data_IF_886200678922
#
_entry.id   IF_886200678922
#
_cell.length_a   1.000
_cell.length_b   1.000
_cell.length_c   1.000
_cell.angle_alpha   90.00
_cell.angle_beta   90.00
_cell.angle_gamma   90.00
#
_symmetry.space_group_name_H-M   'P 1'
#
loop_
_entity.id
_entity.type
_entity.pdbx_description
1 polymer ?
2 non-polymer ?
3 water ?
#
# COMPACT_ATOMS: atom_id res chain seq x y z
N UNK A 2 26.27 -12.87 -22.13
CA UNK A 2 25.41 -13.71 -22.96
C UNK A 2 24.03 -13.95 -22.33
N UNK A 3 23.35 -15.01 -22.79
CA UNK A 3 21.99 -15.28 -22.32
C UNK A 3 21.96 -15.71 -20.86
N UNK A 4 22.99 -16.43 -20.41
CA UNK A 4 23.04 -16.97 -19.06
C UNK A 4 23.88 -16.12 -18.12
N UNK A 5 23.90 -14.80 -18.33
CA UNK A 5 24.68 -13.90 -17.51
C UNK A 5 24.02 -13.70 -16.15
N UNK A 6 24.77 -13.94 -15.08
CA UNK A 6 24.30 -13.68 -13.73
C UNK A 6 24.65 -12.25 -13.31
N UNK A 7 23.77 -11.66 -12.51
CA UNK A 7 24.04 -10.39 -11.90
C UNK A 7 23.56 -9.23 -12.74
N UNK A 8 23.84 -8.00 -12.28
CA UNK A 8 23.34 -6.81 -12.97
C UNK A 8 23.90 -6.70 -14.39
N UNK A 9 23.10 -6.11 -15.26
CA UNK A 9 23.53 -5.80 -16.62
C UNK A 9 24.36 -4.53 -16.56
N UNK A 10 25.63 -4.56 -16.99
CA UNK A 10 26.46 -3.36 -16.93
C UNK A 10 25.82 -2.20 -17.68
N UNK A 11 25.77 -1.04 -17.02
CA UNK A 11 25.19 0.15 -17.60
C UNK A 11 23.70 0.31 -17.43
N UNK A 12 23.04 -0.60 -16.73
CA UNK A 12 21.61 -0.52 -16.47
C UNK A 12 21.40 -0.46 -14.96
N UNK A 13 21.24 0.73 -14.40
CA UNK A 13 21.15 0.86 -12.94
C UNK A 13 19.75 0.60 -12.41
N UNK A 14 19.71 0.32 -11.09
CA UNK A 14 18.44 0.20 -10.39
C UNK A 14 17.61 1.46 -10.60
N UNK A 15 16.35 1.27 -11.00
CA UNK A 15 15.45 2.38 -11.26
C UNK A 15 15.18 2.63 -12.74
N UNK A 16 15.89 1.95 -13.64
CA UNK A 16 15.62 2.10 -15.06
C UNK A 16 14.22 1.57 -15.38
N UNK A 17 13.50 2.30 -16.23
CA UNK A 17 12.12 1.98 -16.54
C UNK A 17 11.92 1.82 -18.04
N UNK A 18 11.19 0.78 -18.44
CA UNK A 18 10.75 0.60 -19.81
C UNK A 18 9.25 0.42 -19.84
N UNK A 19 8.63 0.91 -20.91
CA UNK A 19 7.17 0.87 -21.00
C UNK A 19 6.66 -0.53 -21.34
N UNK A 20 7.41 -1.29 -22.14
CA UNK A 20 6.94 -2.58 -22.63
C UNK A 20 7.92 -3.69 -22.31
N UNK A 21 7.40 -4.90 -22.20
CA UNK A 21 8.24 -6.07 -21.95
C UNK A 21 9.29 -6.27 -23.02
N UNK A 22 9.00 -5.87 -24.26
CA UNK A 22 9.95 -6.10 -25.36
C UNK A 22 11.21 -5.27 -25.16
N UNK A 23 11.08 -4.07 -24.61
CA UNK A 23 12.27 -3.27 -24.30
C UNK A 23 13.07 -3.91 -23.18
N UNK A 24 12.39 -4.54 -22.21
CA UNK A 24 13.09 -5.25 -21.16
C UNK A 24 13.86 -6.43 -21.75
N UNK A 25 13.30 -7.06 -22.79
CA UNK A 25 13.96 -8.19 -23.43
C UNK A 25 15.24 -7.76 -24.14
N UNK A 26 15.17 -6.67 -24.90
CA UNK A 26 16.30 -6.22 -25.68
C UNK A 26 17.40 -5.62 -24.81
N UNK A 27 17.05 -5.11 -23.63
CA UNK A 27 18.07 -4.62 -22.69
C UNK A 27 18.88 -5.75 -22.09
N UNK A 28 18.39 -6.99 -22.12
CA UNK A 28 19.06 -8.10 -21.51
C UNK A 28 18.72 -8.33 -20.05
N UNK A 29 18.01 -7.37 -19.42
CA UNK A 29 17.66 -7.52 -18.01
C UNK A 29 16.74 -8.71 -17.80
N UNK A 30 15.75 -8.87 -18.68
CA UNK A 30 14.88 -10.05 -18.65
C UNK A 30 14.60 -10.45 -20.09
N UNK A 31 15.23 -11.53 -20.55
CA UNK A 31 15.24 -11.85 -21.96
C UNK A 31 13.91 -12.39 -22.49
N UNK A 32 13.23 -13.32 -21.81
CA UNK A 32 11.92 -13.76 -22.31
C UNK A 32 10.92 -12.61 -22.33
N UNK A 33 10.21 -12.49 -23.46
CA UNK A 33 9.26 -11.40 -23.63
C UNK A 33 7.87 -11.71 -23.08
N UNK A 34 7.61 -12.95 -22.68
CA UNK A 34 6.32 -13.32 -22.11
C UNK A 34 6.53 -13.99 -20.76
N UNK A 35 7.36 -15.03 -20.73
CA UNK A 35 7.56 -15.81 -19.52
C UNK A 35 8.06 -14.94 -18.38
N UNK A 36 7.56 -15.21 -17.18
CA UNK A 36 7.90 -14.39 -16.03
C UNK A 36 9.23 -14.68 -15.39
N UNK A 37 9.99 -15.65 -15.92
CA UNK A 37 11.25 -16.06 -15.31
C UNK A 37 12.16 -16.59 -16.41
N UNK A 38 13.46 -16.35 -16.26
CA UNK A 38 14.48 -16.79 -17.19
C UNK A 38 15.50 -17.65 -16.46
N UNK A 39 15.73 -18.86 -16.96
CA UNK A 39 16.69 -19.75 -16.33
C UNK A 39 16.83 -21.04 -17.09
N UNK A 40 17.72 -21.89 -16.58
CA UNK A 40 17.98 -23.22 -17.13
C UNK A 40 17.97 -24.24 -16.00
N UNK A 41 17.36 -25.40 -16.27
CA UNK A 41 17.22 -26.42 -15.25
C UNK A 41 18.54 -27.05 -14.84
N UNK A 42 19.55 -27.02 -15.72
CA UNK A 42 20.89 -27.48 -15.38
C UNK A 42 21.78 -26.34 -14.88
N UNK A 43 21.17 -25.23 -14.47
CA UNK A 43 21.90 -24.03 -14.10
C UNK A 43 21.03 -23.26 -13.12
N UNK A 44 21.08 -21.93 -13.14
CA UNK A 44 20.27 -21.12 -12.26
C UNK A 44 19.21 -20.33 -12.99
N UNK A 45 18.57 -19.44 -12.24
CA UNK A 45 17.67 -18.44 -12.77
C UNK A 45 18.39 -17.11 -12.81
N UNK A 46 18.29 -16.40 -13.93
CA UNK A 46 18.99 -15.13 -14.10
C UNK A 46 18.09 -13.93 -13.91
N UNK A 47 16.79 -14.07 -14.12
CA UNK A 47 15.88 -12.94 -13.99
C UNK A 47 14.46 -13.44 -13.83
N UNK A 48 13.62 -12.60 -13.23
CA UNK A 48 12.19 -12.84 -13.20
C UNK A 48 11.46 -11.50 -13.13
N UNK A 49 10.18 -11.54 -13.49
CA UNK A 49 9.31 -10.38 -13.44
C UNK A 49 8.19 -10.67 -12.44
N UNK A 50 7.84 -9.66 -11.65
CA UNK A 50 6.69 -9.74 -10.77
C UNK A 50 5.53 -8.96 -11.39
N UNK A 51 4.45 -9.66 -11.71
CA UNK A 51 3.27 -9.05 -12.34
C UNK A 51 2.01 -9.72 -11.81
N UNK A 52 1.87 -9.74 -10.49
CA UNK A 52 0.71 -10.32 -9.83
C UNK A 52 0.70 -11.83 -9.79
N UNK A 53 -0.07 -12.46 -10.69
CA UNK A 53 -0.08 -13.90 -10.78
C UNK A 53 -0.90 -14.57 -9.70
N UNK A 54 -0.26 -14.91 -8.58
CA UNK A 54 -0.88 -15.69 -7.52
C UNK A 54 -1.14 -14.79 -6.31
N UNK A 55 -2.37 -14.85 -5.78
CA UNK A 55 -2.79 -13.91 -4.75
C UNK A 55 -2.13 -14.18 -3.40
N UNK A 56 -1.63 -15.41 -3.17
CA UNK A 56 -0.97 -15.71 -1.91
C UNK A 56 0.44 -15.11 -1.83
N UNK A 57 0.99 -14.64 -2.95
CA UNK A 57 2.29 -13.99 -2.92
C UNK A 57 2.18 -12.62 -2.27
N UNK A 58 3.11 -12.32 -1.37
CA UNK A 58 3.22 -11.00 -0.77
C UNK A 58 4.48 -10.34 -1.31
N UNK A 59 4.41 -9.03 -1.53
CA UNK A 59 5.56 -8.24 -1.98
C UNK A 59 5.78 -7.12 -0.98
N UNK A 60 6.95 -7.12 -0.33
CA UNK A 60 7.27 -6.14 0.69
C UNK A 60 8.59 -5.42 0.37
N UNK A 61 8.90 -5.29 -0.92
CA UNK A 61 10.10 -4.57 -1.33
C UNK A 61 11.38 -5.40 -1.24
N UNK A 62 12.04 -5.34 -0.10
CA UNK A 62 13.28 -6.09 0.07
C UNK A 62 13.06 -7.59 0.14
N UNK A 63 11.85 -8.03 0.47
CA UNK A 63 11.53 -9.46 0.41
C UNK A 63 10.15 -9.64 -0.19
N UNK A 64 9.95 -10.80 -0.83
CA UNK A 64 8.67 -11.14 -1.41
C UNK A 64 8.61 -12.65 -1.58
N UNK A 65 7.39 -13.17 -1.59
CA UNK A 65 7.16 -14.58 -1.90
C UNK A 65 6.70 -14.73 -3.35
N UNK A 66 6.92 -15.92 -3.90
CA UNK A 66 6.78 -16.16 -5.33
C UNK A 66 6.32 -17.59 -5.55
N UNK A 67 5.46 -17.79 -6.53
CA UNK A 67 4.90 -19.10 -6.85
C UNK A 67 5.39 -19.56 -8.21
N UNK A 68 5.73 -20.85 -8.31
CA UNK A 68 6.30 -21.39 -9.51
C UNK A 68 5.30 -21.54 -10.64
N UNK A 69 5.77 -22.16 -11.71
CA UNK A 69 5.00 -22.31 -12.94
C UNK A 69 4.51 -23.76 -13.10
N UNK A 70 3.93 -24.04 -14.27
CA UNK A 70 3.28 -25.31 -14.52
C UNK A 70 1.95 -25.40 -13.82
N UNK A 71 1.24 -26.52 -13.98
CA UNK A 71 1.66 -27.57 -14.89
C UNK A 71 0.60 -27.87 -15.93
N UNK A 85 -3.08 -29.83 -12.23
CA UNK A 85 -2.23 -30.89 -11.73
C UNK A 85 -1.10 -30.33 -10.86
N UNK A 86 -0.33 -31.24 -10.25
CA UNK A 86 0.76 -30.83 -9.37
C UNK A 86 1.89 -30.16 -10.14
N UNK A 87 2.51 -29.17 -9.51
CA UNK A 87 3.73 -28.60 -10.03
C UNK A 87 4.91 -29.52 -9.72
N UNK A 88 5.93 -29.45 -10.56
CA UNK A 88 7.15 -30.23 -10.40
C UNK A 88 8.34 -29.29 -10.31
N UNK A 89 9.40 -29.75 -9.66
CA UNK A 89 10.64 -28.97 -9.58
C UNK A 89 11.50 -29.22 -10.81
N UNK A 90 10.92 -28.88 -11.95
CA UNK A 90 11.55 -28.97 -13.26
C UNK A 90 11.50 -27.60 -13.93
N UNK A 91 12.15 -27.50 -15.09
CA UNK A 91 12.16 -26.28 -15.93
C UNK A 91 12.59 -25.11 -15.05
N UNK A 92 11.86 -23.99 -15.06
CA UNK A 92 12.31 -22.79 -14.34
C UNK A 92 12.14 -22.94 -12.83
N UNK A 93 11.17 -23.74 -12.39
CA UNK A 93 11.04 -24.01 -10.97
C UNK A 93 12.33 -24.56 -10.39
N UNK A 94 12.98 -25.47 -11.12
CA UNK A 94 14.26 -26.01 -10.66
C UNK A 94 15.37 -24.97 -10.76
N UNK A 95 15.38 -24.20 -11.85
CA UNK A 95 16.38 -23.14 -12.01
C UNK A 95 16.37 -22.18 -10.83
N UNK A 96 15.19 -21.69 -10.45
CA UNK A 96 15.10 -20.79 -9.31
C UNK A 96 15.50 -21.49 -8.02
N UNK A 97 15.11 -22.76 -7.86
CA UNK A 97 15.52 -23.52 -6.69
C UNK A 97 17.04 -23.67 -6.63
N UNK A 98 17.68 -23.95 -7.77
CA UNK A 98 19.12 -24.12 -7.79
C UNK A 98 19.87 -22.85 -7.39
N UNK A 99 19.24 -21.68 -7.50
CA UNK A 99 19.86 -20.46 -7.02
C UNK A 99 20.03 -20.47 -5.51
N UNK A 100 19.13 -21.14 -4.80
CA UNK A 100 19.21 -21.17 -3.34
C UNK A 100 20.50 -21.85 -2.90
N UNK A 101 21.20 -21.22 -1.96
CA UNK A 101 22.47 -21.76 -1.50
C UNK A 101 22.24 -22.97 -0.61
N UNK A 102 21.66 -24.02 -1.19
CA UNK A 102 21.34 -25.26 -0.48
C UNK A 102 21.33 -26.38 -1.51
N UNK A 103 21.66 -27.61 -1.09
CA UNK A 103 21.53 -28.74 -2.01
C UNK A 103 20.08 -28.90 -2.49
N UNK A 104 19.94 -29.11 -3.79
CA UNK A 104 18.62 -29.19 -4.41
C UNK A 104 17.80 -30.31 -3.76
N UNK A 105 16.54 -30.00 -3.47
CA UNK A 105 15.61 -30.95 -2.84
C UNK A 105 14.24 -30.74 -3.45
N UNK A 106 13.82 -31.69 -4.29
CA UNK A 106 12.51 -31.59 -4.94
C UNK A 106 11.38 -32.29 -4.18
N UNK A 107 11.61 -32.75 -2.96
CA UNK A 107 10.51 -33.32 -2.18
C UNK A 107 10.00 -32.40 -1.08
N UNK A 108 10.92 -31.74 -0.34
CA UNK A 108 10.49 -30.86 0.74
C UNK A 108 10.96 -29.41 0.58
N UNK A 109 11.80 -29.11 -0.41
CA UNK A 109 12.39 -27.80 -0.51
C UNK A 109 13.66 -27.70 0.32
N UNK A 110 14.19 -26.48 0.39
CA UNK A 110 15.44 -26.25 1.10
C UNK A 110 15.48 -24.82 1.61
N UNK A 111 16.44 -24.57 2.51
CA UNK A 111 16.66 -23.25 3.09
C UNK A 111 18.15 -22.97 3.11
N UNK A 112 18.52 -21.77 2.69
CA UNK A 112 19.93 -21.34 2.67
C UNK A 112 20.21 -20.54 3.94
N UNK A 113 20.94 -21.16 4.87
CA UNK A 113 21.40 -20.43 6.05
C UNK A 113 22.25 -19.23 5.66
N UNK A 114 23.08 -19.39 4.63
CA UNK A 114 23.92 -18.31 4.13
C UNK A 114 23.39 -17.86 2.78
N UNK A 115 22.16 -17.32 2.79
CA UNK A 115 21.42 -17.06 1.56
C UNK A 115 22.11 -16.06 0.64
N UNK A 116 22.96 -15.19 1.17
CA UNK A 116 23.63 -14.21 0.32
C UNK A 116 24.67 -14.85 -0.59
N UNK A 117 25.03 -16.11 -0.36
CA UNK A 117 25.96 -16.83 -1.21
C UNK A 117 25.27 -17.55 -2.37
N UNK A 118 23.94 -17.50 -2.43
CA UNK A 118 23.22 -18.06 -3.56
C UNK A 118 23.39 -17.22 -4.81
N UNK A 119 22.90 -17.77 -5.93
CA UNK A 119 23.09 -17.09 -7.20
C UNK A 119 22.13 -15.89 -7.32
N UNK A 120 22.61 -14.78 -7.87
CA UNK A 120 21.76 -13.59 -7.97
C UNK A 120 20.63 -13.75 -8.97
N UNK A 121 19.54 -13.02 -8.71
CA UNK A 121 18.40 -12.95 -9.60
C UNK A 121 18.11 -11.48 -9.86
N UNK A 122 18.16 -11.08 -11.13
CA UNK A 122 17.66 -9.76 -11.50
C UNK A 122 16.14 -9.76 -11.40
N UNK A 123 15.58 -8.73 -10.80
CA UNK A 123 14.14 -8.69 -10.51
C UNK A 123 13.57 -7.39 -11.06
N UNK A 124 12.64 -7.53 -12.00
CA UNK A 124 11.85 -6.43 -12.53
C UNK A 124 10.43 -6.59 -12.00
N UNK A 125 9.76 -5.49 -11.69
CA UNK A 125 8.33 -5.54 -11.42
C UNK A 125 7.54 -4.72 -12.42
N UNK A 126 6.37 -5.24 -12.73
CA UNK A 126 5.47 -4.76 -13.76
C UNK A 126 4.22 -4.19 -13.11
N UNK A 127 3.51 -3.34 -13.85
CA UNK A 127 2.34 -2.65 -13.30
C UNK A 127 1.25 -3.63 -12.89
N UNK A 128 1.04 -4.71 -13.65
CA UNK A 128 -0.12 -5.53 -13.30
C UNK A 128 0.04 -6.26 -11.99
N UNK A 129 1.19 -6.16 -11.33
CA UNK A 129 1.31 -6.63 -9.97
C UNK A 129 0.83 -5.61 -8.98
N UNK A 130 0.37 -4.46 -9.49
CA UNK A 130 0.02 -3.33 -8.65
C UNK A 130 -0.90 -3.64 -7.49
N UNK A 131 -1.87 -4.54 -7.70
CA UNK A 131 -2.99 -4.58 -6.76
C UNK A 131 -2.63 -5.24 -5.43
N UNK A 132 -1.71 -6.20 -5.42
CA UNK A 132 -1.23 -6.73 -4.15
C UNK A 132 0.27 -6.49 -4.01
N UNK A 133 0.72 -5.30 -4.40
CA UNK A 133 2.08 -4.86 -4.14
C UNK A 133 2.12 -3.35 -4.32
N UNK A 134 2.43 -2.63 -3.24
CA UNK A 134 2.55 -1.18 -3.32
C UNK A 134 3.85 -0.74 -3.99
N UNK A 135 4.76 -1.68 -4.26
CA UNK A 135 6.04 -1.36 -4.86
C UNK A 135 6.04 -1.49 -6.38
N UNK A 136 5.01 -2.09 -6.97
CA UNK A 136 4.93 -2.16 -8.42
C UNK A 136 4.85 -0.75 -9.00
N UNK A 137 5.53 -0.48 -10.10
CA UNK A 137 5.45 0.85 -10.71
C UNK A 137 4.05 1.14 -11.23
N UNK A 138 3.75 2.43 -11.36
CA UNK A 138 2.47 2.84 -11.91
C UNK A 138 2.42 2.67 -13.43
N UNK A 139 3.58 2.58 -14.07
CA UNK A 139 3.66 2.49 -15.52
C UNK A 139 4.86 1.65 -15.90
N UNK A 140 4.69 0.81 -16.94
CA UNK A 140 5.79 0.06 -17.51
C UNK A 140 6.46 -0.91 -16.55
N UNK A 141 7.78 -1.04 -16.68
CA UNK A 141 8.59 -2.01 -15.95
C UNK A 141 9.76 -1.28 -15.32
N UNK A 142 10.18 -1.73 -14.13
CA UNK A 142 11.28 -1.10 -13.42
C UNK A 142 12.23 -2.17 -12.91
N UNK A 143 13.53 -2.00 -13.15
CA UNK A 143 14.54 -2.90 -12.62
C UNK A 143 14.85 -2.50 -11.18
N UNK A 144 14.68 -3.45 -10.26
CA UNK A 144 14.75 -3.15 -8.84
C UNK A 144 15.97 -3.75 -8.15
N UNK A 145 16.82 -4.48 -8.86
CA UNK A 145 18.09 -4.90 -8.32
C UNK A 145 18.19 -6.41 -8.14
N UNK A 146 19.24 -6.80 -7.43
CA UNK A 146 19.58 -8.20 -7.24
C UNK A 146 18.87 -8.74 -6.00
N UNK A 147 18.21 -9.89 -6.16
CA UNK A 147 17.62 -10.63 -5.05
C UNK A 147 18.23 -12.03 -5.00
N UNK A 148 18.04 -12.70 -3.86
CA UNK A 148 18.61 -14.01 -3.62
C UNK A 148 17.55 -14.92 -3.00
N UNK A 149 17.63 -16.21 -3.33
CA UNK A 149 16.62 -17.17 -2.92
C UNK A 149 16.93 -17.62 -1.49
N UNK A 150 16.10 -17.19 -0.54
CA UNK A 150 16.31 -17.58 0.85
C UNK A 150 15.85 -19.01 1.10
N UNK A 151 14.66 -19.36 0.64
CA UNK A 151 14.15 -20.71 0.83
C UNK A 151 13.01 -20.97 -0.16
N UNK A 152 12.73 -22.25 -0.36
CA UNK A 152 11.64 -22.69 -1.21
C UNK A 152 11.05 -23.96 -0.62
N UNK A 153 9.75 -24.15 -0.84
CA UNK A 153 9.03 -25.26 -0.21
C UNK A 153 7.80 -25.57 -1.05
N UNK A 154 7.30 -26.81 -1.00
CA UNK A 154 6.04 -27.12 -1.67
C UNK A 154 4.85 -27.02 -0.74
N UNK A 155 3.70 -26.64 -1.28
CA UNK A 155 2.47 -26.60 -0.49
C UNK A 155 1.29 -26.79 -1.43
N UNK A 156 0.11 -27.00 -0.84
CA UNK A 156 -1.11 -27.14 -1.61
C UNK A 156 -1.62 -25.76 -1.98
N UNK A 157 -1.80 -25.51 -3.27
CA UNK A 157 -2.21 -24.20 -3.74
C UNK A 157 -3.69 -23.95 -3.58
N UNK A 158 -4.14 -22.85 -4.18
CA UNK A 158 -5.57 -22.56 -4.20
C UNK A 158 -6.33 -23.52 -5.11
N UNK A 159 -5.68 -24.00 -6.17
CA UNK A 159 -6.30 -24.98 -7.04
C UNK A 159 -6.48 -26.34 -6.37
N UNK A 160 -5.75 -26.60 -5.29
CA UNK A 160 -5.80 -27.89 -4.62
C UNK A 160 -4.66 -28.82 -4.97
N UNK A 161 -3.93 -28.54 -6.04
CA UNK A 161 -2.76 -29.32 -6.42
C UNK A 161 -1.55 -28.80 -5.65
N UNK A 162 -0.35 -29.21 -6.05
CA UNK A 162 0.87 -28.77 -5.40
C UNK A 162 1.47 -27.60 -6.16
N UNK A 163 1.97 -26.62 -5.42
CA UNK A 163 2.65 -25.47 -5.98
C UNK A 163 3.97 -25.29 -5.25
N UNK A 164 4.97 -24.82 -5.97
CA UNK A 164 6.28 -24.53 -5.41
C UNK A 164 6.35 -23.04 -5.09
N UNK A 165 6.66 -22.72 -3.84
CA UNK A 165 6.74 -21.35 -3.38
C UNK A 165 8.18 -21.01 -3.03
N UNK A 166 8.53 -19.73 -3.18
CA UNK A 166 9.87 -19.25 -2.94
C UNK A 166 9.82 -17.98 -2.10
N UNK A 167 10.84 -17.81 -1.25
CA UNK A 167 11.07 -16.57 -0.54
C UNK A 167 12.40 -16.00 -1.01
N UNK A 168 12.36 -14.78 -1.56
CA UNK A 168 13.57 -14.10 -1.99
C UNK A 168 13.75 -12.81 -1.21
N UNK A 169 14.99 -12.34 -1.15
CA UNK A 169 15.33 -11.11 -0.47
C UNK A 169 16.39 -10.35 -1.24
N UNK A 170 16.39 -9.03 -1.05
CA UNK A 170 17.26 -8.15 -1.81
C UNK A 170 18.69 -8.20 -1.28
N UNK A 171 19.65 -8.22 -2.22
CA UNK A 171 21.07 -8.23 -1.89
C UNK A 171 21.80 -7.46 -2.98
N UNK A 172 21.63 -6.13 -2.96
CA UNK A 172 22.16 -5.26 -4.00
C UNK A 172 22.91 -4.10 -3.34
N UNK A 173 24.01 -3.68 -3.98
CA UNK A 173 24.76 -2.53 -3.48
C UNK A 173 24.01 -1.23 -3.72
N UNK A 174 23.20 -1.16 -4.78
CA UNK A 174 22.43 0.05 -5.01
C UNK A 174 21.17 0.04 -4.15
N UNK A 175 20.77 1.19 -3.62
CA UNK A 175 19.55 1.24 -2.80
C UNK A 175 18.31 0.94 -3.63
N UNK A 176 17.30 0.39 -2.95
CA UNK A 176 16.02 0.16 -3.56
C UNK A 176 15.45 1.42 -4.18
N UNK A 177 14.83 1.29 -5.36
CA UNK A 177 14.39 2.49 -6.09
C UNK A 177 13.31 3.27 -5.37
N UNK A 178 12.51 2.62 -4.52
CA UNK A 178 11.48 3.31 -3.76
C UNK A 178 12.04 4.05 -2.56
N UNK A 179 13.25 3.73 -2.13
CA UNK A 179 13.84 4.41 -0.99
C UNK A 179 14.23 5.83 -1.37
N UNK A 180 14.38 6.68 -0.34
CA UNK A 180 14.79 8.05 -0.58
C UNK A 180 16.10 8.12 -1.35
N UNK A 181 17.07 7.28 -0.96
CA UNK A 181 18.36 7.29 -1.63
C UNK A 181 18.26 6.74 -3.04
N UNK A 182 17.40 5.76 -3.26
CA UNK A 182 17.15 5.28 -4.61
C UNK A 182 16.50 6.34 -5.48
N UNK A 183 15.60 7.14 -4.89
CA UNK A 183 15.01 8.25 -5.64
C UNK A 183 16.06 9.29 -6.01
N UNK A 184 16.99 9.57 -5.09
CA UNK A 184 18.06 10.52 -5.39
C UNK A 184 18.92 10.03 -6.54
N UNK A 185 19.21 8.73 -6.60
CA UNK A 185 20.00 8.20 -7.70
C UNK A 185 19.25 8.30 -9.02
N UNK A 186 17.96 7.97 -9.02
CA UNK A 186 17.15 8.12 -10.23
C UNK A 186 17.18 9.57 -10.72
N UNK A 187 16.97 10.51 -9.79
CA UNK A 187 17.05 11.92 -10.14
C UNK A 187 18.44 12.29 -10.64
N UNK A 188 19.48 11.83 -9.96
CA UNK A 188 20.84 12.21 -10.33
C UNK A 188 21.28 11.55 -11.63
N UNK A 189 20.86 10.32 -11.88
CA UNK A 189 21.18 9.65 -13.14
C UNK A 189 20.31 10.12 -14.29
N UNK A 190 19.20 10.79 -14.01
CA UNK A 190 18.31 11.22 -15.07
C UNK A 190 17.40 10.14 -15.59
N UNK A 191 17.20 9.06 -14.84
CA UNK A 191 16.39 7.93 -15.30
C UNK A 191 14.96 8.36 -15.55
N UNK A 192 14.43 7.96 -16.71
CA UNK A 192 13.08 8.36 -17.12
C UNK A 192 12.46 7.20 -17.88
N UNK A 193 11.12 7.23 -17.95
CA UNK A 193 10.36 6.19 -18.65
C UNK A 193 10.78 6.10 -20.11
N UNK A 194 11.35 4.95 -20.49
CA UNK A 194 11.79 4.73 -21.86
C UNK A 194 10.60 4.30 -22.71
N UNK A 195 10.38 5.00 -23.83
CA UNK A 195 9.38 4.56 -24.78
C UNK A 195 10.04 4.09 -26.07
N UNK A 196 9.45 3.14 -26.77
CA UNK A 196 9.95 2.81 -28.11
C UNK A 196 9.83 4.02 -29.01
N UNK A 197 10.79 4.17 -29.92
CA UNK A 197 10.79 5.33 -30.80
C UNK A 197 9.52 5.33 -31.66
N UNK A 198 8.87 6.49 -31.72
CA UNK A 198 7.66 6.67 -32.49
C UNK A 198 6.37 6.24 -31.82
N UNK A 199 6.44 5.61 -30.64
CA UNK A 199 5.21 5.10 -30.00
C UNK A 199 4.30 6.25 -29.59
N UNK A 200 4.81 7.17 -28.76
CA UNK A 200 4.01 8.31 -28.33
C UNK A 200 3.57 9.15 -29.53
N UNK A 201 4.44 9.29 -30.53
CA UNK A 201 4.09 10.05 -31.72
C UNK A 201 2.98 9.39 -32.52
N UNK A 202 2.92 8.05 -32.50
CA UNK A 202 1.86 7.33 -33.20
C UNK A 202 0.54 7.40 -32.46
N UNK A 203 0.58 7.42 -31.12
CA UNK A 203 -0.66 7.52 -30.34
C UNK A 203 -1.28 8.90 -30.45
N UNK A 204 -0.46 9.94 -30.60
CA UNK A 204 -0.98 11.30 -30.64
C UNK A 204 -1.57 11.65 -32.00
N UNK A 205 -1.04 11.08 -33.08
CA UNK A 205 -1.59 11.28 -34.41
C UNK A 205 -2.77 10.36 -34.71
N UNK A 206 -3.20 9.55 -33.74
CA UNK A 206 -4.30 8.60 -33.97
C UNK A 206 -5.64 9.20 -33.54
N UNK A 207 -6.09 10.18 -34.31
CA UNK A 207 -7.39 10.79 -34.03
C UNK A 207 -7.99 11.38 -35.30
N UNK B 2 -7.17 -4.70 20.47
CA UNK B 2 -6.19 -3.98 21.29
C UNK B 2 -6.02 -2.52 20.88
N UNK B 3 -4.89 -1.93 21.27
CA UNK B 3 -4.67 -0.51 21.04
C UNK B 3 -4.47 -0.19 19.56
N UNK B 4 -3.80 -1.09 18.82
CA UNK B 4 -3.47 -0.85 17.42
C UNK B 4 -4.39 -1.59 16.46
N UNK B 5 -5.67 -1.73 16.82
CA UNK B 5 -6.62 -2.48 15.99
C UNK B 5 -6.98 -1.69 14.74
N UNK B 6 -6.79 -2.32 13.58
CA UNK B 6 -7.22 -1.78 12.30
C UNK B 6 -8.65 -2.21 11.98
N UNK B 7 -9.39 -1.34 11.31
CA UNK B 7 -10.68 -1.69 10.80
C UNK B 7 -11.81 -1.40 11.77
N UNK B 8 -13.03 -1.78 11.39
CA UNK B 8 -14.19 -1.46 12.23
C UNK B 8 -14.11 -2.13 13.60
N UNK B 9 -14.69 -1.46 14.59
CA UNK B 9 -14.83 -2.02 15.94
C UNK B 9 -16.02 -2.97 15.92
N UNK B 10 -15.82 -4.24 16.26
CA UNK B 10 -16.95 -5.19 16.25
C UNK B 10 -18.09 -4.73 17.14
N UNK B 11 -19.30 -4.78 16.58
CA UNK B 11 -20.50 -4.40 17.30
C UNK B 11 -20.86 -2.93 17.26
N UNK B 12 -20.10 -2.11 16.54
CA UNK B 12 -20.37 -0.68 16.43
C UNK B 12 -20.57 -0.36 14.95
N UNK B 13 -21.81 -0.27 14.49
CA UNK B 13 -22.05 -0.08 13.05
C UNK B 13 -21.95 1.39 12.64
N UNK B 14 -21.77 1.57 11.32
CA UNK B 14 -21.80 2.90 10.73
C UNK B 14 -23.12 3.59 11.07
N UNK B 15 -23.02 4.82 11.57
CA UNK B 15 -24.18 5.59 11.99
C UNK B 15 -24.33 5.71 13.49
N UNK B 16 -23.51 5.00 14.27
CA UNK B 16 -23.57 5.12 15.72
C UNK B 16 -23.16 6.53 16.14
N UNK B 17 -23.86 7.07 17.12
CA UNK B 17 -23.65 8.44 17.56
C UNK B 17 -23.36 8.50 19.05
N UNK B 18 -22.36 9.31 19.42
CA UNK B 18 -22.07 9.63 20.81
C UNK B 18 -22.02 11.14 20.97
N UNK B 19 -22.48 11.61 22.14
CA UNK B 19 -22.55 13.05 22.37
C UNK B 19 -21.17 13.64 22.65
N UNK B 20 -20.28 12.90 23.31
CA UNK B 20 -18.99 13.45 23.71
C UNK B 20 -17.84 12.60 23.18
N UNK B 21 -16.69 13.25 23.01
CA UNK B 21 -15.48 12.57 22.58
C UNK B 21 -15.08 11.46 23.54
N UNK B 22 -15.41 11.60 24.83
CA UNK B 22 -14.99 10.61 25.81
C UNK B 22 -15.71 9.29 25.57
N UNK B 23 -16.97 9.34 25.13
CA UNK B 23 -17.69 8.11 24.80
C UNK B 23 -17.09 7.45 23.57
N UNK B 24 -16.62 8.26 22.60
CA UNK B 24 -15.95 7.72 21.43
C UNK B 24 -14.66 7.03 21.84
N UNK B 25 -13.98 7.57 22.85
CA UNK B 25 -12.71 7.00 23.29
C UNK B 25 -12.89 5.62 23.90
N UNK B 26 -13.85 5.48 24.81
CA UNK B 26 -14.00 4.19 25.49
C UNK B 26 -14.63 3.14 24.59
N UNK B 27 -15.37 3.56 23.55
CA UNK B 27 -15.87 2.60 22.57
C UNK B 27 -14.77 2.00 21.73
N UNK B 28 -13.59 2.63 21.69
CA UNK B 28 -12.48 2.15 20.89
C UNK B 28 -12.44 2.68 19.47
N UNK B 29 -13.50 3.33 19.00
CA UNK B 29 -13.53 3.82 17.62
C UNK B 29 -12.45 4.87 17.41
N UNK B 30 -12.29 5.78 18.36
CA UNK B 30 -11.20 6.77 18.34
C UNK B 30 -10.72 6.96 19.77
N UNK B 31 -9.58 6.37 20.10
CA UNK B 31 -9.14 6.28 21.48
C UNK B 31 -8.64 7.60 22.08
N UNK B 32 -7.85 8.42 21.37
CA UNK B 32 -7.48 9.72 21.94
C UNK B 32 -8.71 10.58 22.15
N UNK B 33 -8.82 11.18 23.34
CA UNK B 33 -9.99 11.97 23.69
C UNK B 33 -9.88 13.42 23.24
N UNK B 34 -8.71 13.87 22.79
CA UNK B 34 -8.54 15.22 22.31
C UNK B 34 -7.95 15.20 20.90
N UNK B 35 -6.82 14.49 20.74
CA UNK B 35 -6.12 14.48 19.47
C UNK B 35 -7.01 13.98 18.34
N UNK B 36 -6.91 14.62 17.18
CA UNK B 36 -7.76 14.32 16.06
C UNK B 36 -7.38 13.10 15.26
N UNK B 37 -6.31 12.41 15.63
CA UNK B 37 -5.81 11.28 14.86
C UNK B 37 -5.14 10.30 15.81
N UNK B 38 -5.28 9.00 15.53
CA UNK B 38 -4.70 7.94 16.34
C UNK B 38 -3.82 7.07 15.47
N UNK B 39 -2.56 6.91 15.85
CA UNK B 39 -1.65 6.10 15.07
C UNK B 39 -0.29 6.02 15.69
N UNK B 40 0.58 5.24 15.04
CA UNK B 40 1.97 5.08 15.44
C UNK B 40 2.87 5.28 14.22
N UNK B 41 3.99 5.98 14.41
CA UNK B 41 4.87 6.31 13.31
C UNK B 41 5.59 5.10 12.74
N UNK B 42 5.76 4.03 13.53
CA UNK B 42 6.30 2.77 13.03
C UNK B 42 5.22 1.81 12.58
N UNK B 43 4.02 2.33 12.31
CA UNK B 43 2.84 1.53 11.99
C UNK B 43 1.92 2.41 11.17
N UNK B 44 0.61 2.24 11.29
CA UNK B 44 -0.34 3.05 10.57
C UNK B 44 -1.15 3.96 11.46
N UNK B 45 -2.16 4.58 10.86
CA UNK B 45 -3.18 5.34 11.57
C UNK B 45 -4.43 4.49 11.66
N UNK B 46 -5.02 4.44 12.85
CA UNK B 46 -6.20 3.61 13.07
C UNK B 46 -7.50 4.39 13.04
N UNK B 47 -7.49 5.68 13.35
CA UNK B 47 -8.71 6.46 13.36
C UNK B 47 -8.37 7.95 13.30
N UNK B 48 -9.34 8.74 12.85
CA UNK B 48 -9.25 10.18 12.93
C UNK B 48 -10.65 10.77 13.05
N UNK B 49 -10.69 12.02 13.52
CA UNK B 49 -11.94 12.77 13.65
C UNK B 49 -11.86 13.98 12.74
N UNK B 50 -12.98 14.28 12.07
CA UNK B 50 -13.12 15.50 11.29
C UNK B 50 -13.95 16.50 12.10
N UNK B 51 -13.34 17.64 12.43
CA UNK B 51 -13.99 18.67 13.22
C UNK B 51 -13.60 20.05 12.70
N UNK B 52 -13.81 20.25 11.39
CA UNK B 52 -13.49 21.53 10.79
C UNK B 52 -11.99 21.63 10.57
N UNK B 53 -11.33 22.32 11.49
CA UNK B 53 -9.88 22.40 11.47
C UNK B 53 -9.32 23.39 10.47
N UNK B 54 -9.05 22.93 9.26
CA UNK B 54 -8.36 23.71 8.25
C UNK B 54 -9.31 24.15 7.15
N UNK B 55 -9.21 25.42 6.76
CA UNK B 55 -10.15 26.01 5.82
C UNK B 55 -9.99 25.46 4.41
N UNK B 56 -8.79 24.99 4.06
CA UNK B 56 -8.58 24.41 2.74
C UNK B 56 -9.09 22.98 2.62
N UNK B 57 -9.41 22.32 3.73
CA UNK B 57 -9.95 20.97 3.67
C UNK B 57 -11.39 21.02 3.14
N UNK B 58 -11.68 20.14 2.18
CA UNK B 58 -13.03 19.96 1.67
C UNK B 58 -13.53 18.60 2.13
N UNK B 59 -14.82 18.52 2.46
CA UNK B 59 -15.46 17.27 2.85
C UNK B 59 -16.65 17.02 1.92
N UNK B 60 -16.59 15.92 1.17
CA UNK B 60 -17.62 15.56 0.21
C UNK B 60 -18.18 14.17 0.47
N UNK B 61 -18.19 13.76 1.73
CA UNK B 61 -18.76 12.48 2.09
C UNK B 61 -17.85 11.30 1.82
N UNK B 62 -17.96 10.73 0.62
CA UNK B 62 -17.13 9.59 0.27
C UNK B 62 -15.67 9.95 0.09
N UNK B 63 -15.35 11.23 -0.16
CA UNK B 63 -13.96 11.67 -0.20
C UNK B 63 -13.85 13.01 0.50
N UNK B 64 -12.66 13.26 1.07
CA UNK B 64 -12.37 14.51 1.73
C UNK B 64 -10.87 14.71 1.77
N UNK B 65 -10.45 15.97 1.86
CA UNK B 65 -9.06 16.31 2.08
C UNK B 65 -8.82 16.65 3.55
N UNK B 66 -7.58 16.51 3.96
CA UNK B 66 -7.22 16.56 5.38
C UNK B 66 -5.82 17.13 5.52
N UNK B 67 -5.63 17.94 6.57
CA UNK B 67 -4.35 18.60 6.82
C UNK B 67 -3.73 18.06 8.10
N UNK B 68 -2.42 17.83 8.06
CA UNK B 68 -1.72 17.22 9.17
C UNK B 68 -1.55 18.15 10.35
N UNK B 69 -0.79 17.67 11.33
CA UNK B 69 -0.59 18.34 12.60
C UNK B 69 0.83 18.93 12.65
N UNK B 70 1.21 19.43 13.82
CA UNK B 70 2.44 20.16 13.95
C UNK B 70 2.33 21.57 13.41
N UNK B 71 3.44 22.29 13.48
CA UNK B 71 3.50 23.66 12.98
C UNK B 71 3.01 24.67 14.00
N UNK B 85 6.24 27.24 11.63
CA UNK B 85 7.33 26.47 11.02
C UNK B 85 6.79 25.34 10.15
N UNK B 86 7.69 24.67 9.44
CA UNK B 86 7.28 23.60 8.53
C UNK B 86 6.78 22.39 9.30
N UNK B 87 5.77 21.72 8.72
CA UNK B 87 5.36 20.42 9.22
C UNK B 87 6.32 19.35 8.69
N UNK B 88 6.43 18.26 9.44
CA UNK B 88 7.28 17.14 9.07
C UNK B 88 6.43 15.89 8.97
N UNK B 89 6.91 14.92 8.18
CA UNK B 89 6.22 13.64 8.06
C UNK B 89 6.68 12.71 9.19
N UNK B 90 6.41 13.17 10.41
CA UNK B 90 6.71 12.43 11.62
C UNK B 90 5.44 12.28 12.44
N UNK B 91 5.56 11.51 13.53
CA UNK B 91 4.48 11.27 14.49
C UNK B 91 3.23 10.82 13.71
N UNK B 92 2.06 11.42 13.91
CA UNK B 92 0.84 10.91 13.29
C UNK B 92 0.79 11.24 11.79
N UNK B 93 1.43 12.33 11.37
CA UNK B 93 1.51 12.62 9.94
C UNK B 93 2.12 11.45 9.17
N UNK B 94 3.17 10.84 9.73
CA UNK B 94 3.77 9.68 9.09
C UNK B 94 2.86 8.47 9.16
N UNK B 95 2.20 8.26 10.30
CA UNK B 95 1.26 7.15 10.46
C UNK B 95 0.21 7.15 9.36
N UNK B 96 -0.45 8.29 9.15
CA UNK B 96 -1.47 8.38 8.10
C UNK B 96 -0.86 8.16 6.73
N UNK B 97 0.35 8.69 6.49
CA UNK B 97 1.04 8.46 5.23
C UNK B 97 1.32 6.98 5.04
N UNK B 98 1.74 6.29 6.09
CA UNK B 98 2.05 4.87 5.99
C UNK B 98 0.83 4.03 5.63
N UNK B 99 -0.39 4.53 5.90
CA UNK B 99 -1.58 3.81 5.48
C UNK B 99 -1.70 3.77 3.95
N UNK B 100 -1.18 4.79 3.28
CA UNK B 100 -1.28 4.85 1.82
C UNK B 100 -0.51 3.68 1.21
N UNK B 101 -1.16 3.00 0.25
CA UNK B 101 -0.55 1.84 -0.39
C UNK B 101 0.54 2.28 -1.35
N UNK B 102 1.59 2.92 -0.81
CA UNK B 102 2.69 3.43 -1.60
C UNK B 102 3.93 3.47 -0.71
N UNK B 103 5.12 3.34 -1.28
CA UNK B 103 6.34 3.52 -0.50
C UNK B 103 6.40 4.92 0.11
N UNK B 104 6.75 4.97 1.39
CA UNK B 104 6.74 6.24 2.12
C UNK B 104 7.69 7.24 1.45
N UNK B 105 7.23 8.48 1.34
CA UNK B 105 8.01 9.55 0.71
C UNK B 105 7.75 10.83 1.49
N UNK B 106 8.72 11.27 2.28
CA UNK B 106 8.60 12.51 3.03
C UNK B 106 9.14 13.71 2.29
N UNK B 107 9.45 13.59 1.00
CA UNK B 107 9.91 14.74 0.23
C UNK B 107 8.82 15.29 -0.69
N UNK B 108 8.11 14.41 -1.40
CA UNK B 108 7.04 14.82 -2.30
C UNK B 108 5.69 14.20 -2.00
N UNK B 109 5.61 13.25 -1.07
CA UNK B 109 4.40 12.52 -0.89
C UNK B 109 4.33 11.32 -1.82
N UNK B 110 3.16 10.68 -1.84
CA UNK B 110 2.99 9.48 -2.63
C UNK B 110 1.53 9.34 -3.04
N UNK B 111 1.29 8.45 -4.00
CA UNK B 111 -0.05 8.15 -4.50
C UNK B 111 -0.20 6.65 -4.66
N UNK B 112 -1.31 6.11 -4.19
CA UNK B 112 -1.61 4.69 -4.31
C UNK B 112 -2.59 4.50 -5.48
N UNK B 113 -2.07 4.01 -6.61
CA UNK B 113 -2.95 3.65 -7.71
C UNK B 113 -3.94 2.58 -7.29
N UNK B 114 -3.52 1.66 -6.43
CA UNK B 114 -4.39 0.63 -5.89
C UNK B 114 -4.71 0.96 -4.44
N UNK B 115 -5.39 2.10 -4.24
CA UNK B 115 -5.58 2.67 -2.92
C UNK B 115 -6.40 1.78 -1.99
N UNK B 116 -7.23 0.88 -2.54
CA UNK B 116 -8.05 0.03 -1.69
C UNK B 116 -7.25 -1.01 -0.92
N UNK B 117 -5.98 -1.21 -1.27
CA UNK B 117 -5.10 -2.11 -0.54
C UNK B 117 -4.38 -1.43 0.61
N UNK B 118 -4.55 -0.12 0.77
CA UNK B 118 -3.99 0.57 1.90
C UNK B 118 -4.69 0.22 3.20
N UNK B 119 -4.10 0.68 4.30
CA UNK B 119 -4.61 0.33 5.61
C UNK B 119 -5.89 1.11 5.91
N UNK B 120 -6.89 0.46 6.52
CA UNK B 120 -8.15 1.16 6.80
C UNK B 120 -7.99 2.23 7.87
N UNK B 121 -8.83 3.26 7.76
CA UNK B 121 -8.92 4.33 8.75
C UNK B 121 -10.37 4.44 9.20
N UNK B 122 -10.62 4.25 10.49
CA UNK B 122 -11.92 4.59 11.03
C UNK B 122 -12.07 6.10 11.06
N UNK B 123 -13.22 6.60 10.61
CA UNK B 123 -13.43 8.03 10.45
C UNK B 123 -14.69 8.44 11.19
N UNK B 124 -14.52 9.31 12.17
CA UNK B 124 -15.63 9.94 12.89
C UNK B 124 -15.66 11.40 12.44
N UNK B 125 -16.86 11.96 12.31
CA UNK B 125 -16.99 13.40 12.16
C UNK B 125 -17.76 14.00 13.31
N UNK B 126 -17.34 15.20 13.70
CA UNK B 126 -17.82 15.89 14.87
C UNK B 126 -18.62 17.11 14.41
N UNK B 127 -19.47 17.61 15.31
CA UNK B 127 -20.34 18.73 14.97
C UNK B 127 -19.53 19.95 14.57
N UNK B 128 -18.35 20.14 15.17
CA UNK B 128 -17.58 21.36 14.93
C UNK B 128 -17.04 21.46 13.51
N UNK B 129 -17.18 20.41 12.70
CA UNK B 129 -16.89 20.46 11.28
C UNK B 129 -18.02 20.97 10.43
N UNK B 130 -19.15 21.32 11.06
CA UNK B 130 -20.36 21.64 10.33
C UNK B 130 -20.20 22.66 9.22
N UNK B 131 -19.39 23.71 9.45
CA UNK B 131 -19.56 24.88 8.61
C UNK B 131 -18.90 24.73 7.24
N UNK B 132 -17.85 23.92 7.12
CA UNK B 132 -17.31 23.57 5.81
C UNK B 132 -17.45 22.08 5.51
N UNK B 133 -18.58 21.50 5.93
CA UNK B 133 -18.93 20.13 5.58
C UNK B 133 -20.40 19.94 5.90
N UNK B 134 -21.21 19.67 4.87
CA UNK B 134 -22.63 19.40 5.08
C UNK B 134 -22.88 18.01 5.66
N UNK B 135 -21.84 17.17 5.75
CA UNK B 135 -21.97 15.81 6.25
C UNK B 135 -21.70 15.70 7.74
N UNK B 136 -21.16 16.74 8.37
CA UNK B 136 -20.95 16.71 9.80
C UNK B 136 -22.29 16.58 10.51
N UNK B 137 -22.38 15.77 11.57
CA UNK B 137 -23.65 15.65 12.29
C UNK B 137 -24.02 16.96 12.95
N UNK B 138 -25.33 17.10 13.22
CA UNK B 138 -25.79 18.30 13.91
C UNK B 138 -25.44 18.29 15.39
N UNK B 139 -25.14 17.11 15.94
CA UNK B 139 -24.86 16.96 17.36
C UNK B 139 -23.86 15.84 17.55
N UNK B 140 -22.93 16.03 18.49
CA UNK B 140 -22.02 14.97 18.90
C UNK B 140 -21.15 14.44 17.78
N UNK B 141 -20.93 13.13 17.80
CA UNK B 141 -20.00 12.44 16.91
C UNK B 141 -20.70 11.26 16.26
N UNK B 142 -20.33 10.99 15.00
CA UNK B 142 -20.93 9.90 14.24
C UNK B 142 -19.83 9.09 13.56
N UNK B 143 -19.89 7.77 13.70
CA UNK B 143 -18.94 6.89 13.00
C UNK B 143 -19.44 6.66 11.58
N UNK B 144 -18.60 7.00 10.59
CA UNK B 144 -19.02 7.03 9.20
C UNK B 144 -18.40 5.93 8.35
N UNK B 145 -17.51 5.12 8.92
CA UNK B 145 -17.02 3.94 8.24
C UNK B 145 -15.54 4.02 7.91
N UNK B 146 -15.11 3.07 7.09
CA UNK B 146 -13.70 2.88 6.75
C UNK B 146 -13.34 3.76 5.56
N UNK B 147 -12.25 4.53 5.70
CA UNK B 147 -11.68 5.28 4.61
C UNK B 147 -10.22 4.85 4.41
N UNK B 148 -9.68 5.17 3.24
CA UNK B 148 -8.32 4.78 2.88
C UNK B 148 -7.61 5.94 2.19
N UNK B 149 -6.30 6.00 2.40
CA UNK B 149 -5.49 7.14 1.96
C UNK B 149 -5.14 6.97 0.48
N UNK B 150 -5.72 7.83 -0.37
CA UNK B 150 -5.44 7.78 -1.79
C UNK B 150 -4.09 8.39 -2.12
N UNK B 151 -3.80 9.57 -1.57
CA UNK B 151 -2.52 10.22 -1.83
C UNK B 151 -2.29 11.28 -0.77
N UNK B 152 -1.03 11.66 -0.63
CA UNK B 152 -0.62 12.72 0.28
C UNK B 152 0.52 13.48 -0.36
N UNK B 153 0.60 14.77 -0.03
CA UNK B 153 1.55 15.66 -0.68
C UNK B 153 1.81 16.84 0.23
N UNK B 154 2.97 17.49 0.12
CA UNK B 154 3.21 18.70 0.89
C UNK B 154 2.90 19.97 0.09
N UNK B 155 2.45 21.02 0.77
CA UNK B 155 2.23 22.30 0.10
C UNK B 155 2.40 23.42 1.12
N UNK B 156 2.47 24.65 0.60
CA UNK B 156 2.57 25.83 1.45
C UNK B 156 1.18 26.23 1.93
N UNK B 157 1.00 26.29 3.24
CA UNK B 157 -0.29 26.62 3.82
C UNK B 157 -0.55 28.11 3.81
N UNK B 158 -1.63 28.49 4.52
CA UNK B 158 -1.93 29.91 4.70
C UNK B 158 -0.93 30.58 5.61
N UNK B 159 -0.34 29.82 6.56
CA UNK B 159 0.68 30.37 7.43
C UNK B 159 1.98 30.68 6.68
N UNK B 160 2.16 30.11 5.49
CA UNK B 160 3.36 30.30 4.71
C UNK B 160 4.40 29.20 4.86
N UNK B 161 4.25 28.36 5.88
CA UNK B 161 5.14 27.23 6.07
C UNK B 161 4.66 26.04 5.25
N UNK B 162 5.23 24.87 5.49
CA UNK B 162 4.86 23.66 4.76
C UNK B 162 3.86 22.86 5.59
N UNK B 163 2.84 22.33 4.91
CA UNK B 163 1.82 21.49 5.55
C UNK B 163 1.64 20.22 4.74
N UNK B 164 1.33 19.14 5.44
CA UNK B 164 1.06 17.85 4.81
C UNK B 164 -0.44 17.68 4.63
N UNK B 165 -0.86 17.43 3.39
CA UNK B 165 -2.26 17.23 3.04
C UNK B 165 -2.49 15.79 2.59
N UNK B 166 -3.71 15.32 2.81
CA UNK B 166 -4.08 13.95 2.48
C UNK B 166 -5.41 13.94 1.74
N UNK B 167 -5.56 13.00 0.81
CA UNK B 167 -6.83 12.71 0.19
C UNK B 167 -7.21 11.29 0.61
N UNK B 168 -8.33 11.16 1.30
CA UNK B 168 -8.90 9.89 1.70
C UNK B 168 -10.27 9.77 1.07
N UNK B 169 -10.76 8.55 0.99
CA UNK B 169 -12.04 8.28 0.38
C UNK B 169 -12.49 6.88 0.79
N UNK B 170 -13.81 6.70 0.82
CA UNK B 170 -14.46 5.61 1.54
C UNK B 170 -14.36 4.24 0.87
N UNK B 171 -14.16 3.21 1.71
CA UNK B 171 -14.07 1.82 1.27
C UNK B 171 -14.68 0.94 2.37
N UNK B 172 -15.99 0.97 2.49
CA UNK B 172 -16.70 0.29 3.57
C UNK B 172 -17.84 -0.53 3.00
N UNK B 173 -18.10 -1.69 3.62
CA UNK B 173 -19.21 -2.53 3.20
C UNK B 173 -20.56 -1.92 3.57
N UNK B 174 -20.60 -1.18 4.66
CA UNK B 174 -21.86 -0.55 5.04
C UNK B 174 -22.04 0.76 4.29
N UNK B 175 -23.27 1.09 3.89
CA UNK B 175 -23.50 2.35 3.17
C UNK B 175 -23.24 3.55 4.08
N UNK B 176 -22.85 4.66 3.45
CA UNK B 176 -22.69 5.90 4.15
C UNK B 176 -23.94 6.28 4.91
N UNK B 177 -23.76 6.80 6.13
CA UNK B 177 -24.93 7.05 6.99
C UNK B 177 -25.87 8.11 6.44
N UNK B 178 -25.37 9.04 5.63
CA UNK B 178 -26.22 10.05 5.02
C UNK B 178 -27.02 9.51 3.83
N UNK B 179 -26.62 8.37 3.27
CA UNK B 179 -27.33 7.81 2.14
C UNK B 179 -28.66 7.23 2.59
N UNK B 180 -29.57 7.07 1.62
CA UNK B 180 -30.88 6.50 1.92
C UNK B 180 -30.76 5.14 2.57
N UNK B 181 -29.89 4.28 2.02
CA UNK B 181 -29.74 2.93 2.58
C UNK B 181 -29.04 2.96 3.94
N UNK B 182 -28.11 3.89 4.14
CA UNK B 182 -27.52 4.06 5.45
C UNK B 182 -28.53 4.55 6.48
N UNK B 183 -29.45 5.42 6.06
CA UNK B 183 -30.53 5.84 6.95
C UNK B 183 -31.44 4.68 7.31
N UNK B 184 -31.72 3.80 6.35
CA UNK B 184 -32.54 2.62 6.63
C UNK B 184 -31.89 1.72 7.66
N UNK B 185 -30.56 1.58 7.60
CA UNK B 185 -29.87 0.75 8.58
C UNK B 185 -29.92 1.37 9.97
N UNK B 186 -29.72 2.68 10.06
CA UNK B 186 -29.83 3.37 11.35
C UNK B 186 -31.22 3.15 11.95
N UNK B 187 -32.26 3.34 11.13
CA UNK B 187 -33.63 3.15 11.60
C UNK B 187 -33.86 1.71 12.06
N UNK B 188 -33.43 0.73 11.26
CA UNK B 188 -33.71 -0.67 11.59
C UNK B 188 -32.85 -1.15 12.75
N UNK B 189 -31.62 -0.66 12.86
CA UNK B 189 -30.79 -1.02 14.00
C UNK B 189 -31.18 -0.28 15.26
N UNK B 190 -31.98 0.78 15.14
CA UNK B 190 -32.37 1.55 16.31
C UNK B 190 -31.33 2.50 16.83
N UNK B 191 -30.34 2.85 16.01
CA UNK B 191 -29.25 3.71 16.46
C UNK B 191 -29.79 5.07 16.87
N UNK B 192 -29.36 5.53 18.05
CA UNK B 192 -29.82 6.79 18.60
C UNK B 192 -28.67 7.45 19.36
N UNK B 193 -28.79 8.76 19.52
CA UNK B 193 -27.77 9.55 20.23
C UNK B 193 -27.59 9.06 21.66
N UNK B 194 -26.44 8.47 21.96
CA UNK B 194 -26.13 8.01 23.30
C UNK B 194 -25.54 9.14 24.13
N UNK B 195 -26.09 9.33 25.32
CA UNK B 195 -25.58 10.27 26.29
C UNK B 195 -24.96 9.52 27.46
N UNK B 196 -23.96 10.11 28.12
CA UNK B 196 -23.46 9.49 29.36
C UNK B 196 -24.59 9.42 30.38
N UNK B 197 -24.56 8.37 31.19
CA UNK B 197 -25.61 8.19 32.18
C UNK B 197 -25.69 9.37 33.12
N UNK B 198 -26.90 9.87 33.35
CA UNK B 198 -27.14 10.99 34.23
C UNK B 198 -26.91 12.36 33.64
N UNK B 199 -26.39 12.45 32.41
CA UNK B 199 -26.07 13.76 31.85
C UNK B 199 -27.34 14.57 31.60
N UNK B 200 -28.27 14.04 30.79
CA UNK B 200 -29.51 14.76 30.53
C UNK B 200 -30.29 15.00 31.81
N UNK B 201 -30.23 14.06 32.76
CA UNK B 201 -30.91 14.22 34.03
C UNK B 201 -30.29 15.33 34.87
N UNK B 202 -28.97 15.56 34.73
CA UNK B 202 -28.31 16.60 35.49
C UNK B 202 -28.54 17.98 34.89
N UNK B 203 -28.66 18.09 33.57
CA UNK B 203 -28.91 19.38 32.95
C UNK B 203 -30.33 19.88 33.24
N UNK B 204 -31.28 18.96 33.38
CA UNK B 204 -32.67 19.38 33.62
C UNK B 204 -32.89 19.77 35.08
N UNK B 205 -32.13 19.17 36.00
CA UNK B 205 -32.19 19.55 37.41
C UNK B 205 -31.31 20.77 37.71
N UNK B 206 -30.72 21.39 36.69
CA UNK B 206 -29.87 22.56 36.86
C UNK B 206 -30.73 23.81 36.65
N UNK B 207 -31.56 24.07 37.66
CA UNK B 207 -32.50 25.17 37.64
C UNK B 207 -32.79 25.75 39.02
X LIG C 1 21.11 -8.32 7.74
X LIG C 1 21.43 -6.09 6.81
X LIG C 1 19.33 -5.85 5.61
X LIG C 1 17.79 -4.96 3.84
X LIG C 1 21.63 -11.31 7.09
X LIG C 1 20.84 -13.25 7.81
X LIG C 1 20.02 -11.40 8.80
X LIG C 1 20.81 -10.62 8.01
X LIG C 1 20.57 -6.91 7.71
X LIG C 1 20.76 -5.68 5.56
X LIG C 1 18.66 -4.68 5.03
X LIG C 1 16.80 -6.10 3.83
X LIG C 1 21.57 -12.59 7.08
X LIG C 1 20.09 -12.70 8.66
X LIG C 1 20.58 -9.35 8.33
X LIG C 1 17.12 -7.30 3.37
X LIG C 1 22.43 -10.96 6.25
X LIG C 1 20.84 -14.42 7.71
X LIG C 1 22.21 -8.59 7.12
X LIG C 1 15.56 -6.02 4.33
X LIG C 1 17.55 -7.59 2.15
X LIG D 1 -15.89 2.64 -7.85
X LIG D 1 -17.05 3.70 -6.02
X LIG D 1 -18.76 3.99 -4.33
X LIG D 1 -19.69 4.17 -1.91
X LIG D 1 -12.94 4.07 -7.66
X LIG D 1 -11.05 3.38 -8.65
X LIG D 1 -13.02 2.71 -9.56
X LIG D 1 -13.71 3.38 -8.56
X LIG D 1 -17.19 3.08 -7.34
X LIG D 1 -17.92 3.01 -5.08
X LIG D 1 -19.48 3.30 -3.17
X LIG D 1 -19.19 3.85 -0.51
X LIG D 1 -11.64 4.02 -7.76
X LIG D 1 -11.67 2.75 -9.54
X LIG D 1 -15.01 3.38 -8.55
X LIG D 1 -19.85 4.44 0.41
X LIG D 1 -13.45 4.69 -6.74
X LIG D 1 -9.93 3.43 -8.66
X LIG D 1 -15.58 1.40 -7.60
X LIG D 1 -18.19 3.07 -0.07
X LIG D 1 -21.19 4.53 0.27
#
# INVERSE_FOLDING_TARGET
MPSNHYGPIPGIPVGTMWRFRVQVSESGVHRPHVAGIHGRSNDGAYSLVLAGGYEDDVDHGNFFTYTGSGGRDLSGNKRTAEQSCDQKLTNTNRALALNCFAPINDQEGAEAKDWRSGKPVRVVRNVKGGKNSKYAPAEGNRYDGIYKVVKYWPEKGKSGFLVWRYLLRRDDDEPGPWTKEGKDRIKKLGLTMQYPEGYLEALANAHHHHHH
MPSNHYGPIPGIPVGTMWRFRVQVSESGVHRPHVAGIHGRSNDGAYSLVLAGGYEDDVDHGNFFTYTGSGGRDLSGNKRTAEQSCDQKLTNTNRALALNCFAPINDQEGAEAKDWRSGKPVRVVRNVKGGKNSKYAPAEGNRYDGIYKVVKYWPEKGKSGFLVWRYLLRRDDDEPGPWTKEGKDRIKKLGLTMQYPEGYLEALANAHHHHHH
8JA C10 C13 C15 C17 C02 C04 C07 C08 C12 C14 C16 C18 N03 N06 N09 N20 O01 O05 O11 O19 O21
8JA C10 C13 C15 C17 C02 C04 C07 C08 C12 C14 C16 C18 N03 N06 N09 N20 O01 O05 O11 O19 O21
#
